data_IF_161539540658
#
_entry.id   IF_161539540658
#
_cell.length_a   1.000
_cell.length_b   1.000
_cell.length_c   1.000
_cell.angle_alpha   90.00
_cell.angle_beta   90.00
_cell.angle_gamma   90.00
#
_symmetry.space_group_name_H-M   'P 1'
#
loop_
_entity.id
_entity.type
_entity.pdbx_description
1 polymer ?
#
# COMPACT_ATOMS: atom_id res chain seq x y z
N UNK A 1 12.52 -27.55 -13.55
CA UNK A 1 13.27 -27.17 -11.59
C UNK A 1 13.92 -25.70 -11.51
N UNK A 2 14.82 -25.38 -12.93
CA UNK A 2 15.33 -23.63 -12.60
C UNK A 2 14.52 -23.22 -11.74
N UNK A 3 13.08 -22.77 -12.84
CA UNK A 3 11.76 -21.95 -12.69
C UNK A 3 11.60 -22.15 -11.07
N UNK A 4 11.25 -23.92 -10.97
CA UNK A 4 10.80 -23.43 -9.65
C UNK A 4 11.46 -23.20 -8.53
N UNK A 5 13.09 -23.45 -8.07
CA UNK A 5 13.54 -22.41 -7.65
C UNK A 5 13.80 -21.06 -7.80
N UNK A 6 13.67 -20.31 -8.49
CA UNK A 6 13.73 -18.89 -9.05
C UNK A 6 12.13 -18.30 -8.36
N UNK A 7 11.41 -19.52 -8.42
CA UNK A 7 9.69 -19.05 -7.59
C UNK A 7 9.73 -19.26 -6.46
N UNK A 8 10.62 -19.87 -5.56
CA UNK A 8 10.73 -19.87 -4.18
C UNK A 8 11.73 -18.81 -4.18
N UNK A 9 13.00 -18.68 -4.75
CA UNK A 9 13.63 -17.45 -4.38
C UNK A 9 12.68 -16.10 -3.96
N UNK A 10 12.08 -15.49 -4.59
CA UNK A 10 10.76 -14.90 -5.14
C UNK A 10 10.27 -14.69 -3.87
N UNK A 11 9.40 -15.57 -3.82
CA UNK A 11 8.07 -15.79 -2.56
C UNK A 11 9.13 -15.76 -1.23
N UNK A 12 10.58 -15.83 -1.06
CA UNK A 12 11.26 -16.06 0.24
C UNK A 12 11.71 -14.86 0.34
N UNK A 13 12.29 -14.07 -0.79
CA UNK A 13 12.32 -12.65 -0.60
C UNK A 13 11.09 -11.55 -0.39
N UNK A 14 10.18 -12.13 -0.78
CA UNK A 14 9.00 -11.45 -0.57
C UNK A 14 8.38 -11.53 0.98
N UNK A 15 8.22 -12.94 1.58
CA UNK A 15 8.30 -13.28 2.83
C UNK A 15 8.97 -12.29 4.01
N UNK A 16 10.30 -12.58 3.64
CA UNK A 16 11.64 -11.80 4.03
C UNK A 16 11.12 -10.34 4.24
N UNK A 17 10.94 -9.65 2.70
CA UNK A 17 10.60 -8.33 2.97
C UNK A 17 9.48 -7.89 3.73
N UNK A 18 8.39 -8.51 3.39
CA UNK A 18 7.23 -8.18 4.12
C UNK A 18 7.69 -8.31 6.02
N UNK A 19 8.00 -9.61 6.51
CA UNK A 19 8.67 -9.77 7.71
C UNK A 19 9.75 -8.90 7.94
N UNK A 20 10.57 -8.37 7.43
CA UNK A 20 11.40 -7.22 7.65
C UNK A 20 10.85 -5.65 7.70
N UNK A 21 9.42 -5.00 7.14
CA UNK A 21 8.46 -3.93 6.26
C UNK A 21 7.89 -4.05 8.58
N UNK A 22 7.87 -5.40 8.27
CA UNK A 22 6.46 -5.49 10.16
C UNK A 22 7.49 -5.24 11.37
N UNK A 23 8.85 -6.04 11.07
CA UNK A 23 9.73 -5.59 12.61
C UNK A 23 10.37 -4.57 12.18
N UNK A 24 10.64 -3.45 11.32
CA UNK A 24 11.35 -2.29 11.12
C UNK A 24 10.39 -1.30 11.89
N UNK A 25 9.20 -1.44 10.87
CA UNK A 25 8.36 -0.34 12.51
C UNK A 25 7.95 -0.39 13.51
N UNK A 26 8.17 -2.33 14.09
CA UNK A 26 8.09 -2.11 15.53
C UNK A 26 9.57 -1.71 16.17
N UNK A 27 10.36 -2.18 15.60
CA UNK A 27 11.73 -1.33 15.95
C UNK A 27 11.44 -0.37 16.36
N UNK A 28 11.01 0.65 15.01
CA UNK A 28 11.06 2.38 15.16
C UNK A 28 10.27 2.58 15.97
N UNK A 29 8.91 2.17 16.53
CA UNK A 29 7.76 2.04 17.80
C UNK A 29 8.61 2.24 18.83
N UNK A 30 10.14 1.26 19.11
CA UNK A 30 10.48 1.38 20.26
C UNK A 30 11.20 2.55 20.74
N UNK A 31 11.70 3.31 19.16
CA UNK A 31 12.30 4.63 19.30
C UNK A 31 11.50 5.81 19.88
N UNK A 32 9.81 5.44 19.04
CA UNK A 32 8.89 6.26 19.39
C UNK A 32 8.99 7.69 20.58
N UNK A 33 8.86 6.92 21.40
CA UNK A 33 8.51 7.61 22.93
C UNK A 33 9.52 8.72 23.01
N UNK A 34 10.38 8.49 22.52
CA UNK A 34 12.05 9.86 22.33
C UNK A 34 11.42 11.04 21.31
N UNK A 35 10.52 10.63 19.98
CA UNK A 35 10.57 11.67 18.97
C UNK A 35 9.23 12.66 19.10
N UNK A 36 8.11 11.44 19.91
CA UNK A 36 6.83 12.32 20.04
C UNK A 36 6.27 13.81 20.80
N UNK A 37 7.46 13.96 21.73
CA UNK A 37 7.13 14.86 22.49
C UNK A 37 7.51 16.46 22.34
N UNK A 38 8.00 16.23 20.69
CA UNK A 38 8.67 17.42 19.98
C UNK A 38 7.40 17.96 18.70
N UNK A 39 6.71 17.10 18.20
CA UNK A 39 5.84 17.74 16.98
C UNK A 39 4.59 16.84 16.81
N UNK A 40 3.70 16.49 18.15
CA UNK A 40 2.42 15.71 18.00
C UNK A 40 1.55 16.64 16.60
N UNK A 41 1.44 18.04 16.50
CA UNK A 41 0.60 18.52 15.21
C UNK A 41 1.36 18.11 14.21
N UNK A 42 2.53 18.50 13.83
CA UNK A 42 3.30 17.93 12.60
C UNK A 42 2.74 16.18 12.33
N UNK A 43 2.40 15.43 13.08
CA UNK A 43 2.76 14.03 12.61
C UNK A 43 1.01 14.08 12.34
N UNK A 44 0.32 14.99 12.98
CA UNK A 44 -1.35 14.68 12.63
C UNK A 44 -1.68 15.37 10.70
N UNK A 45 -0.52 15.86 10.58
CA UNK A 45 -0.83 16.33 9.25
C UNK A 45 -0.04 15.60 7.92
N UNK A 46 0.54 15.19 8.46
CA UNK A 46 1.61 13.81 7.42
C UNK A 46 0.76 12.41 7.17
N UNK A 47 0.18 12.19 8.55
CA UNK A 47 -0.82 11.26 8.07
C UNK A 47 -2.10 10.97 7.25
N UNK A 48 -2.35 12.67 7.64
CA UNK A 48 -3.49 12.81 6.48
C UNK A 48 -3.15 13.14 4.91
N UNK A 49 -1.99 13.38 4.77
CA UNK A 49 -1.15 13.86 3.29
C UNK A 49 -0.86 12.49 3.31
N UNK A 50 -0.63 11.31 3.98
CA UNK A 50 -0.22 10.33 3.20
C UNK A 50 -1.20 9.41 2.71
N UNK A 51 -2.36 9.39 3.86
CA UNK A 51 -3.46 8.90 3.28
C UNK A 51 -4.35 9.13 2.00
N UNK A 52 -4.03 10.71 2.34
CA UNK A 52 -4.81 11.56 0.80
C UNK A 52 -3.80 10.83 -0.78
N UNK A 53 -2.86 10.90 -0.42
CA UNK A 53 -1.52 10.34 -1.63
C UNK A 53 -1.94 8.72 -2.53
N UNK A 54 -2.25 8.02 -1.26
CA UNK A 54 -2.10 6.30 -0.97
C UNK A 54 -3.91 6.70 -2.13
N UNK A 55 -4.53 7.43 -1.36
CA UNK A 55 -6.13 7.02 -1.84
C UNK A 55 -5.93 7.16 -3.28
N UNK A 56 -5.38 8.64 -3.85
CA UNK A 56 -5.02 8.99 -5.04
C UNK A 56 -4.44 8.24 -5.89
N UNK A 57 -3.13 7.46 -5.34
CA UNK A 57 -2.68 6.31 -6.54
C UNK A 57 -3.16 5.07 -6.59
N UNK A 58 -4.19 4.74 -5.93
CA UNK A 58 -5.57 3.61 -6.15
C UNK A 58 -6.42 4.26 -7.06
N UNK A 59 -6.56 5.28 -6.85
CA UNK A 59 -8.07 5.54 -7.69
C UNK A 59 -6.88 5.73 -9.29
N UNK A 60 -6.04 6.93 -9.37
CA UNK A 60 -5.37 6.58 -10.68
C UNK A 60 -4.91 5.17 -11.07
N UNK A 61 -4.60 4.30 -10.65
CA UNK A 61 -4.59 2.58 -10.92
C UNK A 61 -5.67 1.98 -11.26
N UNK A 62 -7.06 2.26 -10.79
CA UNK A 62 -8.39 2.36 -11.00
C UNK A 62 -8.61 2.53 -12.42
N UNK A 63 -8.35 4.05 -12.36
CA UNK A 63 -8.64 4.37 -13.81
C UNK A 63 -8.23 4.03 -15.11
N UNK A 64 -6.49 4.23 -14.73
CA UNK A 64 -5.72 3.63 -15.70
C UNK A 64 -6.33 1.90 -16.65
N UNK A 65 -6.72 1.25 -15.36
CA UNK A 65 -6.87 -0.30 -15.79
C UNK A 65 -8.65 -0.09 -16.33
N UNK A 66 -9.67 1.05 -15.99
CA UNK A 66 -10.62 0.88 -16.34
C UNK A 66 -10.68 1.66 -17.88
N UNK A 67 -9.73 2.70 -18.12
CA UNK A 67 -9.74 2.90 -19.36
C UNK A 67 -8.87 1.77 -20.76
N UNK A 68 -8.10 1.40 -19.49
CA UNK A 68 -7.62 0.24 -21.16
C UNK A 68 -6.10 0.90 -21.26
N UNK A 69 -5.38 1.60 -20.64
CA UNK A 69 -3.85 2.64 -20.79
C UNK A 69 -2.85 1.52 -20.42
N UNK A 70 -2.39 0.95 -21.83
CA UNK A 70 -1.38 -0.13 -21.53
C UNK A 70 -0.15 0.39 -21.67
N UNK A 71 -0.10 1.95 -21.86
CA UNK A 71 1.16 2.47 -21.86
C UNK A 71 2.01 1.96 -20.41
N UNK A 72 1.06 1.87 -19.26
CA UNK A 72 1.86 1.29 -17.68
C UNK A 72 1.80 -0.15 -18.12
N UNK A 73 3.16 -0.44 -17.06
CA UNK A 73 3.69 -1.57 -17.57
C UNK A 73 2.79 -2.72 -16.68
N UNK A 74 2.54 -2.12 -15.41
CA UNK A 74 1.36 -2.64 -14.47
C UNK A 74 0.13 -3.27 -14.95
N UNK A 75 -0.59 -2.48 -15.90
CA UNK A 75 -1.97 -2.68 -16.65
C UNK A 75 -1.63 -3.51 -17.77
N UNK A 76 -0.80 -3.00 -18.32
CA UNK A 76 -0.41 -4.18 -19.73
C UNK A 76 -0.06 -5.54 -19.07
N UNK A 77 0.35 -5.78 -18.04
CA UNK A 77 0.70 -7.00 -17.56
C UNK A 77 -0.47 -8.24 -16.97
N UNK A 78 -1.35 -7.22 -15.80
CA UNK A 78 -2.26 -7.65 -15.56
C UNK A 78 -3.49 -7.44 -15.93
N UNK A 79 -3.86 -6.88 -17.33
CA UNK A 79 -5.35 -6.43 -17.64
C UNK A 79 -5.40 -6.44 -19.23
N UNK A 80 -6.55 -6.79 -19.82
CA UNK A 80 -6.89 -6.99 -21.44
C UNK A 80 -8.54 -6.43 -21.72
N UNK A 81 -8.16 -6.30 -22.33
CA UNK A 81 -9.31 -5.52 -23.23
C UNK A 81 -11.05 -5.88 -22.60
N UNK A 82 -11.00 -7.65 -23.16
CA UNK A 82 -12.18 -8.11 -23.28
C UNK A 82 -12.60 -8.62 -21.65
N UNK A 83 -11.36 -7.83 -20.60
CA UNK A 83 -12.08 -8.51 -19.05
C UNK A 83 -13.59 -7.64 -19.12
N UNK A 84 -14.27 -8.01 -17.90
CA UNK A 84 -15.24 -7.46 -17.35
C UNK A 84 -14.54 -6.36 -16.26
N UNK A 85 -15.36 -4.62 -16.24
CA UNK A 85 -15.11 -4.13 -15.41
C UNK A 85 -14.97 -4.54 -14.03
N UNK A 86 -15.52 -4.89 -13.21
CA UNK A 86 -15.44 -5.51 -11.70
C UNK A 86 -14.09 -6.23 -11.74
N UNK A 87 -13.82 -7.50 -12.69
CA UNK A 87 -12.40 -7.87 -12.45
C UNK A 87 -11.44 -7.14 -13.09
N UNK A 88 -11.43 -6.17 -13.51
CA UNK A 88 -10.49 -4.69 -13.88
C UNK A 88 -9.92 -3.89 -12.35
N UNK A 89 -11.46 -4.11 -11.43
CA UNK A 89 -10.85 -3.18 -10.62
C UNK A 89 -10.68 -3.81 -9.26
N UNK A 90 -10.87 -5.43 -9.07
CA UNK A 90 -10.47 -6.42 -8.15
C UNK A 90 -9.37 -6.56 -8.48
N UNK A 91 -8.57 -6.57 -9.94
CA UNK A 91 -7.40 -7.28 -10.34
C UNK A 91 -6.50 -6.20 -10.01
N UNK A 92 -6.72 -4.72 -9.26
CA UNK A 92 -6.19 -3.55 -9.07
C UNK A 92 -4.91 -4.66 -7.51
N UNK A 93 -5.51 -4.98 -6.73
CA UNK A 93 -5.07 -5.71 -5.78
C UNK A 93 -5.11 -7.44 -5.62
N UNK A 94 -4.83 -7.52 -6.75
CA UNK A 94 -4.97 -9.21 -7.45
C UNK A 94 -3.55 -9.38 -7.68
N UNK A 95 -2.68 -8.78 -7.92
CA UNK A 95 -1.38 -8.52 -8.47
C UNK A 95 0.10 -8.06 -7.53
N UNK A 96 1.17 -9.09 -7.44
CA UNK A 96 1.96 -8.64 -6.58
C UNK A 96 2.47 -7.27 -6.23
N UNK A 97 2.40 -6.20 -7.14
CA UNK A 97 2.72 -4.77 -6.69
C UNK A 97 1.09 -4.08 -6.09
N UNK A 98 0.36 -4.72 -6.45
CA UNK A 98 -1.25 -4.09 -5.68
C UNK A 98 -1.74 -4.62 -4.54
N UNK A 99 -1.32 -5.75 -4.42
CA UNK A 99 -1.54 -6.29 -2.64
C UNK A 99 -0.63 -5.34 -1.65
N UNK A 100 0.84 -4.83 -2.07
CA UNK A 100 1.47 -3.50 -1.63
C UNK A 100 0.58 -2.33 -1.25
N UNK A 101 0.39 -1.93 -2.05
CA UNK A 101 -0.39 -0.38 -2.50
C UNK A 101 -1.83 -0.70 -1.78
N UNK A 102 -2.61 -1.75 -1.59
CA UNK A 102 -3.60 -1.60 -1.26
C UNK A 102 -3.24 -1.91 0.38
N UNK A 103 -2.50 -3.07 1.14
CA UNK A 103 -1.77 -2.78 2.41
C UNK A 103 -1.51 -1.58 2.71
N UNK A 104 -0.54 -0.74 2.55
CA UNK A 104 0.08 0.28 2.54
C UNK A 104 -1.32 1.78 2.71
N UNK A 105 -2.34 1.67 1.71
CA UNK A 105 -3.36 1.92 1.85
C UNK A 105 -4.03 1.81 3.10
N UNK A 106 -4.64 0.87 3.25
CA UNK A 106 -5.66 0.08 4.44
C UNK A 106 -4.69 1.09 5.71
N UNK A 107 -3.45 0.62 6.01
CA UNK A 107 -2.83 1.20 6.97
C UNK A 107 -2.67 2.67 7.33
N UNK A 108 -2.26 3.59 6.00
CA UNK A 108 -2.43 4.81 6.18
C UNK A 108 -4.26 5.70 6.60
N UNK A 109 -4.93 4.70 5.99
CA UNK A 109 -6.22 5.21 6.57
C UNK A 109 -7.05 4.84 7.86
N UNK A 110 -6.35 3.79 8.54
CA UNK A 110 -6.90 3.58 9.37
C UNK A 110 -5.88 4.27 10.62
N UNK A 111 -4.73 4.67 10.37
CA UNK A 111 -3.47 5.39 11.02
C UNK A 111 -4.44 7.10 11.14
N UNK A 112 -4.74 7.53 10.07
CA UNK A 112 -5.33 8.98 9.94
C UNK A 112 -7.16 9.00 10.77
N UNK A 113 -7.92 8.00 10.34
CA UNK A 113 -8.97 7.46 11.02
C UNK A 113 -8.17 7.67 13.04
N UNK A 114 -7.56 7.07 12.83
CA UNK A 114 -6.97 6.68 14.61
C UNK A 114 -6.93 7.90 15.56
N UNK A 115 -6.38 9.27 14.20
CA UNK A 115 -5.73 10.23 14.59
C UNK A 115 -6.80 11.34 14.81
N UNK A 116 -7.61 11.45 13.86
CA UNK A 116 -8.90 12.12 14.00
C UNK A 116 -9.64 11.89 15.35
N UNK A 117 -10.12 10.53 15.16
CA UNK A 117 -10.91 9.86 16.56
C UNK A 117 -10.30 10.58 17.96
N UNK A 118 -8.72 10.19 17.75
CA UNK A 118 -8.17 10.85 19.16
C UNK A 118 -8.42 12.29 19.28
N UNK A 119 -7.99 13.21 18.26
CA UNK A 119 -8.71 14.68 18.36
C UNK A 119 -10.49 14.80 18.88
N UNK A 120 -11.08 13.59 18.75
CA UNK A 120 -12.44 13.81 18.70
C UNK A 120 -13.11 13.81 20.66
N UNK A 121 -11.73 13.18 20.87
CA UNK A 121 -12.07 12.67 21.97
C UNK A 121 -11.17 13.47 23.18
N UNK A 122 -10.42 14.40 22.94
CA UNK A 122 -9.73 14.91 23.67
C UNK A 122 -9.73 16.77 23.27
#
# INVERSE_FOLDING_TARGET
>A
MQYFVDGYAIMQYFVDGFVAFLILPCILSLLYPVSVRLSAALGAYMSYAVAGLLSASVGFLIYLRIVDDFSFENVFNNSHSLQPILYKITGVWGNYEGSYLLFLWLLSVYTAVMEFAHKAIT
#
